data_IF_530650868700
#
_entry.id   IF_530650868700
#
_cell.length_a   1.000
_cell.length_b   1.000
_cell.length_c   1.000
_cell.angle_alpha   90.00
_cell.angle_beta   90.00
_cell.angle_gamma   90.00
#
_symmetry.space_group_name_H-M   'P 1'
#
loop_
_entity.id
_entity.type
_entity.pdbx_description
1 polymer ?
#
# COMPACT_ATOMS: atom_id res chain seq x y z
N UNK A 1 -46.94 -32.46 -34.05
CA UNK A 1 -47.08 -33.27 -33.58
C UNK A 1 -47.68 -32.79 -31.78
N UNK A 2 -48.64 -32.72 -31.98
CA UNK A 2 -49.37 -32.13 -30.23
C UNK A 2 -49.75 -34.66 -29.68
N UNK A 3 -49.28 -34.63 -28.67
CA UNK A 3 -50.11 -35.39 -27.71
C UNK A 3 -49.98 -35.70 -26.10
N UNK A 4 -50.16 -35.08 -24.88
CA UNK A 4 -50.45 -36.14 -23.61
C UNK A 4 -49.15 -36.10 -22.69
N UNK A 5 -49.28 -35.62 -21.86
CA UNK A 5 -49.94 -35.35 -20.44
C UNK A 5 -50.10 -36.98 -19.69
N UNK A 6 -48.97 -37.08 -18.65
CA UNK A 6 -49.83 -37.47 -17.40
C UNK A 6 -48.74 -37.66 -16.13
N UNK A 7 -49.20 -37.84 -14.81
CA UNK A 7 -49.25 -37.16 -13.87
C UNK A 7 -48.75 -38.72 -12.76
N UNK A 8 -47.72 -37.83 -11.26
CA UNK A 8 -48.08 -39.16 -10.49
C UNK A 8 -47.18 -39.83 -10.38
N UNK A 9 -46.48 -40.04 -9.02
CA UNK A 9 -46.68 -40.44 -7.66
C UNK A 9 -45.82 -39.94 -6.67
N UNK A 10 -45.57 -39.57 -5.76
CA UNK A 10 -45.69 -39.79 -4.43
C UNK A 10 -44.71 -40.98 -3.84
N UNK A 11 -44.33 -39.71 -2.45
CA UNK A 11 -43.96 -40.51 -1.00
C UNK A 11 -42.39 -40.93 -0.82
N UNK A 12 -41.82 -41.23 0.05
CA UNK A 12 -42.00 -40.83 1.58
C UNK A 12 -40.85 -41.01 2.36
N UNK A 13 -40.57 -40.82 3.40
CA UNK A 13 -39.66 -41.24 4.81
C UNK A 13 -38.50 -41.70 4.80
N UNK A 14 -37.24 -41.39 5.60
CA UNK A 14 -37.35 -41.32 7.04
C UNK A 14 -36.30 -41.43 7.92
N UNK A 15 -35.77 -40.32 8.45
CA UNK A 15 -35.63 -41.19 10.09
C UNK A 15 -34.52 -41.42 10.22
N UNK A 16 -33.09 -40.93 11.31
CA UNK A 16 -32.27 -41.64 12.12
C UNK A 16 -31.19 -40.97 12.29
N UNK A 17 -29.84 -41.10 12.68
CA UNK A 17 -29.92 -41.72 14.02
C UNK A 17 -29.14 -40.84 15.22
N UNK A 18 -29.05 -40.22 16.15
CA UNK A 18 -28.41 -40.01 17.53
C UNK A 18 -26.90 -40.71 17.70
N UNK A 19 -25.43 -39.77 17.83
CA UNK A 19 -24.47 -40.18 18.34
C UNK A 19 -23.82 -39.99 19.56
N UNK A 20 -23.64 -40.14 20.34
CA UNK A 20 -23.10 -39.73 22.15
C UNK A 20 -21.50 -39.39 21.81
N UNK A 21 -21.17 -38.41 22.75
CA UNK A 21 -20.12 -38.06 23.81
C UNK A 21 -18.29 -38.24 23.23
N UNK A 22 -18.18 -36.90 23.39
CA UNK A 22 -16.70 -37.22 23.52
C UNK A 22 -16.13 -35.94 25.19
N UNK A 23 -15.76 -36.06 25.72
CA UNK A 23 -15.52 -35.08 27.11
C UNK A 23 -13.92 -35.01 26.47
N UNK A 24 -13.42 -33.61 26.02
CA UNK A 24 -11.92 -33.70 25.75
C UNK A 24 -11.93 -32.42 26.79
N UNK A 25 -10.62 -33.08 27.72
CA UNK A 25 -10.01 -32.51 28.96
C UNK A 25 -9.01 -31.01 28.02
N UNK A 26 -9.55 -29.65 28.50
CA UNK A 26 -9.35 -28.97 28.18
C UNK A 26 -8.27 -28.11 28.57
N UNK A 27 -6.58 -28.81 28.47
CA UNK A 27 -5.49 -28.00 28.91
C UNK A 27 -5.58 -27.12 28.21
N UNK A 28 -5.36 -26.23 29.57
CA UNK A 28 -4.85 -24.52 29.59
C UNK A 28 -4.01 -23.90 28.79
N UNK A 29 -4.37 -23.86 27.51
CA UNK A 29 -3.36 -23.06 26.55
C UNK A 29 -2.63 -22.10 26.86
N UNK A 30 -1.26 -22.33 27.98
CA UNK A 30 -0.84 -21.28 28.08
C UNK A 30 -0.63 -19.99 26.87
N UNK A 31 -1.34 -19.18 26.86
CA UNK A 31 -1.34 -17.91 25.68
C UNK A 31 0.14 -16.86 25.80
N UNK A 32 0.75 -17.60 24.63
CA UNK A 32 1.88 -17.12 24.63
C UNK A 32 1.28 -15.59 24.07
N UNK A 33 1.44 -14.84 24.31
CA UNK A 33 1.12 -13.30 24.23
C UNK A 33 2.55 -12.98 22.89
N UNK A 34 1.88 -13.76 21.46
CA UNK A 34 2.32 -13.30 20.74
C UNK A 34 2.80 -11.49 20.27
N UNK A 35 3.45 -10.88 20.60
CA UNK A 35 3.72 -9.29 20.81
C UNK A 35 3.41 -9.02 18.89
N UNK A 36 1.76 -8.70 18.87
CA UNK A 36 1.51 -8.41 17.44
C UNK A 36 2.22 -7.16 16.69
N UNK A 37 3.59 -7.74 15.60
CA UNK A 37 4.18 -7.07 15.50
C UNK A 37 3.05 -6.00 14.24
N UNK A 38 3.15 -4.44 14.83
CA UNK A 38 2.08 -3.87 14.39
C UNK A 38 1.91 -3.73 12.05
N UNK A 39 1.21 -3.97 11.88
CA UNK A 39 1.34 -4.13 10.61
C UNK A 39 1.83 -2.84 9.90
N UNK A 40 2.72 -2.75 9.07
CA UNK A 40 3.32 -1.81 8.35
C UNK A 40 2.67 -0.62 7.85
N UNK A 41 2.31 0.53 8.85
CA UNK A 41 1.74 1.58 7.93
C UNK A 41 2.71 2.35 6.72
N UNK A 42 1.58 2.46 5.79
CA UNK A 42 2.30 3.51 4.65
C UNK A 42 0.65 4.15 4.17
N UNK A 43 1.14 5.50 3.47
CA UNK A 43 0.12 6.41 3.14
C UNK A 43 1.27 7.23 1.93
N UNK A 44 0.10 7.32 0.96
CA UNK A 44 0.61 8.10 -0.29
C UNK A 44 0.38 9.63 -0.02
N UNK A 45 1.37 10.49 -0.06
CA UNK A 45 1.51 11.61 0.29
C UNK A 45 1.65 13.20 -1.01
N UNK A 46 2.16 12.25 -2.29
CA UNK A 46 2.45 12.90 -3.35
C UNK A 46 1.77 11.90 -4.70
N UNK A 47 1.10 12.68 -5.27
CA UNK A 47 0.97 11.20 -7.03
C UNK A 47 1.20 12.85 -8.15
N UNK A 48 1.54 12.21 -9.65
CA UNK A 48 2.00 13.06 -10.90
C UNK A 48 1.83 12.07 -11.49
N UNK A 49 1.19 12.27 -12.82
CA UNK A 49 1.33 11.64 -14.14
C UNK A 49 2.07 12.69 -15.13
N UNK A 50 2.81 11.96 -15.86
CA UNK A 50 3.58 12.77 -16.96
C UNK A 50 3.40 12.00 -18.11
N UNK A 51 2.50 12.99 -18.65
CA UNK A 51 1.95 12.30 -20.10
C UNK A 51 1.42 11.52 -20.26
N UNK A 52 0.87 10.15 -20.60
CA UNK A 52 0.56 8.77 -20.40
C UNK A 52 1.20 7.72 -20.10
N UNK A 53 2.49 7.81 -19.86
CA UNK A 53 3.28 6.81 -19.87
C UNK A 53 3.81 6.48 -18.45
N UNK A 54 4.22 7.45 -17.53
CA UNK A 54 4.60 7.58 -16.42
C UNK A 54 3.72 8.32 -15.23
N UNK A 55 3.53 7.30 -14.33
CA UNK A 55 2.94 7.50 -12.67
C UNK A 55 4.27 7.67 -11.57
N UNK A 56 4.13 8.99 -11.05
CA UNK A 56 5.60 9.24 -9.96
C UNK A 56 4.15 9.14 -9.04
N UNK A 57 4.86 8.38 -7.59
CA UNK A 57 4.04 8.40 -6.57
C UNK A 57 5.15 8.72 -5.59
N UNK A 58 4.79 9.79 -4.08
CA UNK A 58 5.48 9.67 -2.54
C UNK A 58 5.13 8.70 -2.50
N UNK A 59 5.72 7.68 -1.49
CA UNK A 59 4.24 7.00 -0.13
C UNK A 59 5.53 7.13 1.50
N UNK A 60 5.10 7.94 2.42
CA UNK A 60 5.60 7.57 3.32
C UNK A 60 5.04 6.34 4.31
N UNK A 61 6.08 5.69 4.66
CA UNK A 61 6.19 4.40 5.27
C UNK A 61 6.22 4.78 6.71
N UNK A 62 6.04 4.03 8.11
CA UNK A 62 5.90 4.08 9.22
C UNK A 62 7.18 3.01 9.51
N UNK A 63 8.30 3.95 10.45
CA UNK A 63 8.91 2.54 10.96
C UNK A 63 8.64 1.70 11.74
N UNK A 64 9.52 0.22 11.64
CA UNK A 64 8.83 -0.65 12.14
C UNK A 64 9.60 -0.88 13.61
N UNK A 65 10.26 -0.23 13.75
CA UNK A 65 11.45 -0.05 15.04
C UNK A 65 11.04 1.58 15.74
N UNK A 66 10.47 2.35 15.24
CA UNK A 66 10.29 3.64 15.83
C UNK A 66 9.18 4.17 15.16
N UNK A 67 7.95 4.47 16.18
CA UNK A 67 6.95 4.65 15.80
C UNK A 67 6.59 6.46 15.33
N UNK A 68 7.78 7.17 15.90
CA UNK A 68 7.97 8.56 15.26
C UNK A 68 8.40 8.82 13.97
N UNK A 69 9.41 7.66 14.03
CA UNK A 69 10.19 8.03 12.23
C UNK A 69 9.55 7.03 11.24
N UNK A 70 9.75 7.68 10.14
CA UNK A 70 9.25 7.53 8.65
C UNK A 70 10.44 7.41 7.61
N UNK A 71 10.22 6.54 6.78
CA UNK A 71 11.01 6.47 5.13
C UNK A 71 9.59 7.44 4.02
N UNK A 72 10.64 7.81 3.19
CA UNK A 72 9.77 7.94 2.19
C UNK A 72 10.00 7.57 0.99
N UNK A 73 9.27 6.59 0.09
CA UNK A 73 9.87 5.97 -1.21
C UNK A 73 8.91 6.74 -2.57
N UNK A 74 9.99 7.01 -3.28
CA UNK A 74 9.42 7.50 -4.46
C UNK A 74 9.34 6.49 -5.74
N UNK A 75 8.68 6.00 -6.30
CA UNK A 75 7.74 5.33 -6.72
C UNK A 75 7.52 5.50 -8.59
N UNK A 76 7.98 4.90 -9.29
CA UNK A 76 7.96 4.89 -10.30
C UNK A 76 6.98 4.08 -11.38
N UNK A 77 5.92 4.31 -12.12
CA UNK A 77 4.95 3.15 -12.67
C UNK A 77 5.09 3.86 -14.20
N UNK A 78 5.32 2.56 -14.92
CA UNK A 78 5.02 2.55 -16.35
C UNK A 78 3.71 2.38 -16.51
N UNK A 79 2.64 2.65 -17.66
CA UNK A 79 1.48 2.26 -17.89
C UNK A 79 2.10 1.41 -19.52
N UNK A 80 1.25 0.34 -18.81
CA UNK A 80 1.90 -1.04 -19.68
C UNK A 80 0.60 -2.10 -19.94
N UNK A 81 0.49 -2.45 -20.85
CA UNK A 81 -0.96 -3.46 -21.15
C UNK A 81 -2.32 -2.13 -19.96
N UNK A 82 -2.70 -1.17 -20.43
CA UNK A 82 -3.86 -0.75 -19.58
C UNK A 82 -3.87 -1.03 -18.33
N UNK A 83 -2.46 -0.87 -17.40
CA UNK A 83 -2.52 -0.90 -16.16
C UNK A 83 -0.91 -0.39 -16.01
N UNK A 84 -0.75 0.59 -14.67
CA UNK A 84 0.52 1.03 -13.54
C UNK A 84 1.16 0.02 -13.46
N UNK A 85 2.30 -0.45 -13.79
CA UNK A 85 2.99 -1.35 -13.58
C UNK A 85 4.65 -0.57 -12.70
N UNK A 86 4.97 -1.17 -12.03
CA UNK A 86 5.94 -0.21 -11.33
C UNK A 86 7.41 -0.57 -11.26
N UNK A 87 7.80 0.35 -11.94
CA UNK A 87 9.24 -0.23 -13.15
C UNK A 87 10.60 0.12 -12.44
N UNK A 88 9.86 1.42 -11.16
CA UNK A 88 11.31 1.83 -10.49
C UNK A 88 11.11 2.16 -8.87
N UNK A 89 12.14 1.93 -8.03
CA UNK A 89 11.49 3.18 -6.48
C UNK A 89 12.88 2.82 -6.09
N UNK A 90 12.92 4.38 -4.98
CA UNK A 90 14.06 5.09 -4.79
C UNK A 90 13.69 5.96 -2.94
N UNK A 91 14.77 5.23 -2.14
CA UNK A 91 14.24 6.05 -1.15
C UNK A 91 14.65 7.73 -0.81
N UNK A 92 13.78 8.81 -0.37
CA UNK A 92 14.19 10.09 -0.56
C UNK A 92 14.73 10.44 0.58
N UNK A 93 15.66 10.99 0.61
CA UNK A 93 16.60 11.26 1.83
C UNK A 93 16.82 9.68 2.63
N UNK A 94 16.67 10.04 3.89
CA UNK A 94 17.36 8.62 4.64
C UNK A 94 16.23 8.08 5.58
N UNK A 95 16.91 6.94 4.94
CA UNK A 95 15.85 5.81 5.80
C UNK A 95 15.49 6.08 7.31
N UNK A 96 14.38 5.97 7.64
CA UNK A 96 13.73 6.53 9.27
C UNK A 96 14.13 8.39 9.69
N UNK A 97 14.79 8.52 8.48
CA UNK A 97 15.14 10.31 8.71
C UNK A 97 13.93 11.36 8.81
N UNK A 98 12.81 10.89 8.54
CA UNK A 98 11.55 11.78 8.71
C UNK A 98 10.44 11.59 9.32
N UNK A 99 9.38 12.46 10.30
CA UNK A 99 8.85 12.33 11.14
C UNK A 99 7.02 11.62 10.67
N UNK A 100 6.98 11.18 11.46
CA UNK A 100 5.71 10.25 10.57
C UNK A 100 4.43 10.95 10.76
N UNK A 101 4.15 11.64 11.94
CA UNK A 101 2.95 12.46 11.67
C UNK A 101 2.83 13.83 11.10
N UNK A 102 4.11 14.91 11.54
CA UNK A 102 4.53 16.06 10.05
C UNK A 102 4.54 15.29 8.40
N UNK A 103 4.92 14.27 8.11
CA UNK A 103 4.15 13.64 6.35
C UNK A 103 3.25 13.05 6.35
N UNK A 104 2.63 12.82 7.22
CA UNK A 104 0.89 12.17 7.02
C UNK A 104 0.08 13.01 7.12
N UNK A 105 0.86 14.35 7.65
CA UNK A 105 -1.07 15.70 7.41
C UNK A 105 -0.68 16.09 5.77
N UNK A 106 -1.61 16.72 6.09
CA UNK A 106 -2.08 18.29 5.36
C UNK A 106 -1.06 18.62 4.49
N UNK A 107 0.21 18.91 5.47
CA UNK A 107 1.15 19.70 4.42
C UNK A 107 2.53 19.22 4.50
N UNK A 108 2.10 17.96 4.36
CA UNK A 108 3.74 16.89 4.29
C UNK A 108 4.77 17.22 3.30
N UNK A 109 4.07 17.73 2.40
CA UNK A 109 4.80 18.21 0.97
C UNK A 109 4.66 19.18 0.34
N UNK A 110 5.75 19.82 0.44
CA UNK A 110 6.27 21.34 0.43
C UNK A 110 6.13 21.47 -1.48
N UNK A 111 7.36 20.84 -1.87
CA UNK A 111 7.48 20.49 -3.36
C UNK A 111 7.33 18.93 -3.99
N UNK A 112 6.77 18.96 -4.93
CA UNK A 112 6.85 17.99 -5.45
C UNK A 112 6.52 18.44 -7.38
N UNK A 113 7.34 18.84 -7.51
CA UNK A 113 7.49 19.61 -8.98
C UNK A 113 8.12 18.25 -9.92
N UNK A 114 7.35 18.61 -10.90
CA UNK A 114 7.93 17.45 -12.25
C UNK A 114 7.28 17.88 -13.42
N UNK A 115 8.32 17.59 -14.74
CA UNK A 115 7.94 17.81 -16.37
C UNK A 115 7.82 16.68 -17.17
N UNK A 116 6.57 16.69 -17.84
CA UNK A 116 6.41 15.79 -18.81
C UNK A 116 7.78 16.02 -20.36
N UNK A 117 8.68 15.79 -19.54
CA UNK A 117 9.66 15.46 -20.62
C UNK A 117 10.63 14.29 -20.67
N UNK A 118 11.65 14.18 -21.60
CA UNK A 118 12.41 12.70 -21.31
C UNK A 118 13.95 13.94 -21.62
N UNK A 119 14.65 13.26 -20.50
CA UNK A 119 14.66 13.01 -19.31
C UNK A 119 13.36 14.24 -18.24
N UNK A 120 12.60 13.38 -17.33
CA UNK A 120 11.91 14.37 -16.59
C UNK A 120 12.37 14.44 -15.00
N UNK A 121 12.87 15.82 -15.17
CA UNK A 121 13.08 16.43 -13.70
C UNK A 121 12.23 16.40 -12.54
N UNK A 122 12.80 16.01 -11.63
CA UNK A 122 11.91 15.88 -10.12
C UNK A 122 12.69 16.62 -9.01
N UNK A 123 11.73 17.73 -8.83
CA UNK A 123 11.82 17.92 -7.36
C UNK A 123 11.19 17.39 -6.03
N UNK A 124 11.71 17.58 -4.84
CA UNK A 124 10.92 17.10 -3.63
C UNK A 124 11.54 17.76 -2.35
N UNK A 125 10.43 18.19 -1.73
CA UNK A 125 10.42 19.07 -0.40
C UNK A 125 9.54 18.63 0.19
N UNK A 126 9.74 18.20 1.57
CA UNK A 126 8.93 17.94 2.59
C UNK A 126 9.34 18.23 3.79
N UNK A 127 7.82 18.41 4.70
CA UNK A 127 7.68 18.81 5.94
C UNK A 127 8.85 18.12 6.77
N UNK A 128 9.85 19.15 7.62
CA UNK A 128 10.18 18.14 8.41
C UNK A 128 9.63 18.15 9.84
N UNK A 129 9.43 19.41 10.22
CA UNK A 129 8.39 19.39 11.19
C UNK A 129 7.82 21.12 11.10
N UNK A 130 6.66 21.22 11.92
CA UNK A 130 5.73 22.35 12.00
C UNK A 130 6.52 23.42 12.21
N UNK A 131 7.84 23.27 12.91
CA UNK A 131 8.76 24.30 13.40
C UNK A 131 9.97 24.45 12.99
N UNK A 132 10.61 23.60 11.73
CA UNK A 132 11.49 24.08 11.05
C UNK A 132 11.31 24.14 9.98
N UNK A 133 9.87 23.56 9.19
CA UNK A 133 9.11 24.20 8.19
C UNK A 133 9.94 22.94 7.02
N UNK A 134 10.06 23.37 5.83
CA UNK A 134 10.07 22.48 4.44
C UNK A 134 11.71 22.06 4.65
N UNK A 135 12.22 21.01 3.97
CA UNK A 135 13.58 20.99 4.17
C UNK A 135 14.51 21.35 2.65
N UNK A 136 15.31 21.42 2.41
CA UNK A 136 15.70 21.87 0.97
C UNK A 136 15.13 20.69 -0.16
N UNK A 137 15.24 21.40 -1.25
CA UNK A 137 14.69 20.46 -2.37
C UNK A 137 15.63 19.37 -2.19
N UNK A 138 15.38 18.03 -2.95
CA UNK A 138 16.03 16.87 -2.89
C UNK A 138 15.44 16.86 -4.71
N UNK A 139 16.98 16.71 -5.56
CA UNK A 139 16.33 16.50 -6.77
C UNK A 139 16.40 15.27 -7.32
N UNK A 140 15.70 14.82 -8.97
CA UNK A 140 15.85 13.39 -9.52
C UNK A 140 15.52 13.81 -10.62
N UNK A 141 16.24 12.85 -11.53
CA UNK A 141 15.68 12.31 -12.68
C UNK A 141 15.32 11.41 -13.01
N UNK A 142 13.81 11.44 -13.87
CA UNK A 142 13.40 9.66 -14.68
C UNK A 142 13.95 9.89 -15.63
N UNK A 143 14.57 8.60 -16.34
CA UNK A 143 14.79 8.40 -17.38
C UNK A 143 14.77 6.94 -17.70
N UNK A 144 13.60 6.85 -18.56
CA UNK A 144 13.18 5.46 -19.31
C UNK A 144 12.33 4.69 -18.20
N UNK A 145 12.09 5.69 -17.25
CA UNK A 145 11.31 4.97 -15.83
C UNK A 145 12.01 4.54 -14.71
N UNK A 146 13.40 4.94 -14.87
CA UNK A 146 14.11 5.02 -13.97
C UNK A 146 14.50 6.06 -13.19
N UNK A 147 14.78 6.07 -11.81
CA UNK A 147 15.23 7.46 -11.45
C UNK A 147 16.51 7.13 -10.59
N UNK A 148 17.70 8.64 -11.27
CA UNK A 148 18.49 9.11 -10.77
C UNK A 148 18.59 9.96 -10.13
N UNK A 149 19.72 9.90 -9.11
CA UNK A 149 20.37 11.16 -8.46
C UNK A 149 20.67 12.30 -9.16
N UNK A 150 20.01 13.68 -9.69
CA UNK A 150 20.89 14.58 -10.64
C UNK A 150 22.07 15.06 -9.44
#
# INVERSE_FOLDING_TARGET
>A
MNLVRSHRTRRAATAGVTLLLAAVLGTAGAATSTAETAAPQSQQIASSVLGSDYKITLTALRSPTDEYAASVQLKVYKHDSGAWKQSDRVTVGNVDGWFWYPLTGSHAVCEFSTASTEPAPLAVSLTVTPSIGCSEPVHYVVKQGRVYAD
#
